data_IF_612713794802
#
_entry.id   IF_612713794802
#
_cell.length_a   1.000
_cell.length_b   1.000
_cell.length_c   1.000
_cell.angle_alpha   90.00
_cell.angle_beta   90.00
_cell.angle_gamma   90.00
#
_symmetry.space_group_name_H-M   'P 1'
#
loop_
_entity.id
_entity.type
_entity.pdbx_description
1 polymer ?
#
# COMPACT_ATOMS: atom_id res chain seq x y z
N UNK A 1 -2.69 13.71 9.37
CA UNK A 1 -1.60 14.15 9.27
C UNK A 1 -1.47 13.02 7.89
N UNK A 2 -0.05 13.71 6.85
CA UNK A 2 -0.34 13.46 5.46
C UNK A 2 1.09 13.57 5.90
N UNK A 3 2.23 12.67 5.36
CA UNK A 3 3.76 12.23 5.74
C UNK A 3 4.05 13.12 3.77
N UNK A 4 5.11 14.06 3.70
CA UNK A 4 5.10 14.64 2.63
C UNK A 4 6.56 14.07 1.61
N UNK A 5 7.86 13.90 2.84
CA UNK A 5 8.88 13.48 2.16
C UNK A 5 9.62 12.60 3.21
N UNK A 6 10.14 11.84 3.41
CA UNK A 6 11.63 11.82 4.69
C UNK A 6 12.60 12.46 3.87
N UNK A 7 13.26 13.14 5.19
CA UNK A 7 14.56 13.92 5.00
C UNK A 7 15.89 12.80 4.63
N UNK A 8 16.09 12.07 3.77
CA UNK A 8 16.89 11.36 3.62
C UNK A 8 17.14 11.37 1.86
N UNK A 9 18.33 11.37 1.77
CA UNK A 9 18.92 11.22 0.06
C UNK A 9 18.78 9.77 -0.58
N UNK A 10 17.96 9.99 -1.52
CA UNK A 10 18.49 8.17 -2.10
C UNK A 10 19.57 8.34 -3.51
N UNK A 11 20.03 6.83 -3.26
CA UNK A 11 20.91 6.87 -3.93
C UNK A 11 20.85 6.33 -5.59
N UNK A 12 19.68 5.54 -5.79
CA UNK A 12 19.03 4.89 -7.01
C UNK A 12 17.68 5.15 -7.07
N UNK A 13 17.41 4.70 -7.98
CA UNK A 13 16.07 5.09 -8.58
C UNK A 13 15.31 3.97 -8.58
N UNK A 14 14.15 4.15 -7.86
CA UNK A 14 13.05 2.60 -7.24
C UNK A 14 12.44 2.13 -8.13
N UNK A 15 12.63 1.58 -8.94
CA UNK A 15 12.14 1.12 -10.07
C UNK A 15 11.19 -0.05 -9.90
N UNK A 16 10.97 -0.85 -8.71
CA UNK A 16 10.11 -1.44 -8.24
C UNK A 16 9.25 -0.83 -7.70
N UNK A 17 9.51 0.19 -6.99
CA UNK A 17 8.19 1.16 -6.55
C UNK A 17 7.91 1.95 -7.55
N UNK A 18 8.07 2.12 -7.86
CA UNK A 18 7.57 2.52 -9.67
C UNK A 18 6.77 1.65 -10.49
N UNK A 19 7.02 0.40 -10.53
CA UNK A 19 6.71 -0.43 -11.32
C UNK A 19 5.32 -0.77 -10.43
N UNK A 20 5.35 -0.83 -9.49
CA UNK A 20 4.41 -1.30 -8.45
C UNK A 20 3.27 -0.14 -8.33
N UNK A 21 3.18 0.93 -8.01
CA UNK A 21 2.54 2.30 -8.49
C UNK A 21 1.96 2.19 -9.95
N UNK A 22 2.54 1.64 -11.04
CA UNK A 22 2.20 2.08 -12.28
C UNK A 22 1.11 0.42 -12.43
N UNK A 23 1.08 -0.33 -12.13
CA UNK A 23 0.51 -1.79 -11.96
C UNK A 23 -0.92 -1.44 -11.08
N UNK A 24 -0.71 -0.74 -9.79
CA UNK A 24 -2.06 -0.60 -9.21
C UNK A 24 -2.83 0.77 -10.03
N UNK A 25 -2.31 1.47 -9.86
CA UNK A 25 -2.93 2.74 -11.27
C UNK A 25 -3.32 1.44 -12.23
N UNK A 26 -2.95 0.96 -13.33
CA UNK A 26 -3.21 0.61 -14.30
C UNK A 26 -4.92 -0.48 -14.01
N UNK A 27 -4.49 -1.09 -12.86
CA UNK A 27 -5.84 -2.33 -12.54
C UNK A 27 -6.58 -1.20 -11.85
N UNK A 28 -6.34 -0.01 -11.29
CA UNK A 28 -7.41 1.14 -11.07
C UNK A 28 -8.71 1.59 -12.01
N UNK A 29 -7.62 2.08 -13.07
CA UNK A 29 -8.21 2.70 -14.17
C UNK A 29 -8.87 1.49 -14.79
N UNK A 30 -8.85 0.13 -15.36
CA UNK A 30 -9.14 -0.66 -15.53
C UNK A 30 -10.53 -0.59 -14.73
N UNK A 31 -10.74 -1.11 -13.58
CA UNK A 31 -11.57 -1.34 -12.53
C UNK A 31 -13.01 -0.15 -12.97
N UNK A 32 -12.02 0.93 -12.76
CA UNK A 32 -13.04 2.35 -12.92
C UNK A 32 -13.62 2.47 -13.86
N UNK A 33 -13.18 1.80 -15.27
CA UNK A 33 -13.86 2.14 -16.72
C UNK A 33 -14.77 0.75 -17.03
N UNK A 34 -15.11 0.20 -15.91
CA UNK A 34 -16.08 -1.47 -15.79
C UNK A 34 -17.75 -1.16 -15.77
N UNK A 35 -18.49 -0.77 -16.50
CA UNK A 35 -20.03 -0.72 -15.94
C UNK A 35 -19.57 -1.16 -14.40
N UNK A 36 -20.52 -0.75 -13.26
CA UNK A 36 -21.40 -1.04 -12.18
C UNK A 36 -21.07 -2.39 -11.58
N UNK A 37 -21.92 -3.08 -12.86
CA UNK A 37 -22.19 -4.42 -12.77
C UNK A 37 -20.97 -5.29 -12.60
N UNK A 38 -20.05 -5.18 -14.06
CA UNK A 38 -19.21 -5.94 -13.97
C UNK A 38 -17.69 -5.83 -13.20
N UNK A 39 -17.47 -4.35 -12.53
CA UNK A 39 -16.98 -3.87 -11.33
C UNK A 39 -17.19 -4.82 -10.38
N UNK A 40 -18.05 -4.94 -9.77
CA UNK A 40 -18.62 -5.97 -8.44
C UNK A 40 -18.20 -7.42 -8.84
N UNK A 41 -18.10 -7.98 -9.88
CA UNK A 41 -18.19 -9.29 -10.07
C UNK A 41 -16.72 -8.81 -9.95
N UNK A 42 -15.90 -8.10 -10.89
CA UNK A 42 -14.61 -8.28 -10.97
C UNK A 42 -13.72 -8.32 -9.55
N UNK A 43 -14.11 -7.10 -8.33
CA UNK A 43 -13.85 -6.88 -7.45
C UNK A 43 -14.01 -8.66 -6.59
N UNK A 44 -14.91 -8.78 -6.66
CA UNK A 44 -15.40 -10.21 -5.85
C UNK A 44 -14.75 -11.32 -6.37
N UNK A 45 -14.15 -11.41 -7.87
CA UNK A 45 -13.36 -12.29 -8.44
C UNK A 45 -11.78 -12.66 -7.57
N UNK A 46 -11.22 -11.63 -7.61
CA UNK A 46 -10.04 -10.76 -6.69
C UNK A 46 -9.68 -10.33 -5.98
N UNK A 47 -11.22 -10.09 -4.62
CA UNK A 47 -10.31 -9.78 -4.08
C UNK A 47 -10.54 -10.80 -2.32
N UNK A 48 -9.84 -10.04 -1.64
CA UNK A 48 -9.72 -11.23 0.13
C UNK A 48 -11.17 -10.96 0.62
N UNK A 49 -12.11 -12.51 0.06
CA UNK A 49 -12.96 -12.77 0.92
C UNK A 49 -13.20 -13.32 2.05
N UNK A 50 -12.98 -13.61 3.35
CA UNK A 50 -12.60 -13.99 4.36
C UNK A 50 -13.48 -15.44 4.54
N UNK A 51 -14.87 -15.63 3.95
CA UNK A 51 -15.94 -16.87 3.89
C UNK A 51 -15.49 -17.69 2.68
N UNK A 52 -14.93 -17.04 1.59
CA UNK A 52 -14.88 -17.78 0.33
C UNK A 52 -13.43 -17.34 -0.42
N UNK A 53 -12.49 -17.79 0.21
CA UNK A 53 -10.91 -17.58 0.49
C UNK A 53 -10.64 -18.55 -0.73
N UNK A 54 -9.56 -18.07 -1.78
CA UNK A 54 -9.38 -18.37 -2.70
C UNK A 54 -7.56 -18.07 -2.86
N UNK A 55 -6.51 -18.69 -2.77
CA UNK A 55 -5.46 -18.68 -2.48
C UNK A 55 -4.73 -17.56 -3.34
N UNK A 56 -4.95 -17.30 -4.62
CA UNK A 56 -4.57 -16.44 -5.48
C UNK A 56 -4.76 -14.87 -4.61
N UNK A 57 -6.12 -15.08 -3.67
CA UNK A 57 -6.35 -13.51 -3.25
C UNK A 57 -5.68 -12.72 -2.29
N UNK A 58 -5.02 -13.74 -1.75
CA UNK A 58 -3.24 -13.28 -1.22
C UNK A 58 -2.95 -12.59 -1.67
N UNK A 59 -2.70 -12.34 -3.20
CA UNK A 59 -1.98 -11.75 -3.72
C UNK A 59 -2.58 -10.70 -4.60
N UNK A 60 -3.81 -11.15 -5.31
CA UNK A 60 -4.58 -10.10 -6.25
C UNK A 60 -5.20 -9.15 -5.78
N UNK A 61 -5.65 -9.08 -4.04
CA UNK A 61 -6.25 -8.30 -3.75
C UNK A 61 -5.35 -6.64 -3.04
N UNK A 62 -4.47 -7.50 -3.10
CA UNK A 62 -3.08 -6.29 -2.55
C UNK A 62 -3.35 -5.10 -3.79
N UNK A 63 -3.54 -5.14 -5.49
CA UNK A 63 -3.96 -4.47 -6.16
C UNK A 63 -5.28 -3.52 -6.30
N UNK A 64 -6.35 -3.97 -5.91
CA UNK A 64 -7.51 -3.29 -6.26
C UNK A 64 -7.36 -2.51 -5.25
N UNK A 65 -8.70 -1.38 -5.94
CA UNK A 65 -8.65 -0.37 -4.88
C UNK A 65 -9.99 0.64 -4.78
N UNK A 66 -10.58 0.39 -3.52
CA UNK A 66 -12.36 0.55 -3.85
C UNK A 66 -12.50 2.56 -3.94
N UNK A 67 -11.33 3.10 -4.52
CA UNK A 67 -11.96 4.46 -4.83
C UNK A 67 -10.36 5.31 -4.64
N UNK A 68 -10.97 6.61 -5.29
CA UNK A 68 -9.30 7.15 -5.85
C UNK A 68 -8.77 7.52 -5.03
N UNK A 69 -8.97 8.19 -3.58
CA UNK A 69 -8.41 8.73 -2.32
C UNK A 69 -7.81 6.98 -1.85
N UNK A 70 -8.01 6.08 -1.88
CA UNK A 70 -7.65 4.97 -1.54
C UNK A 70 -6.14 4.51 -2.32
N UNK A 71 -6.48 4.34 -3.26
CA UNK A 71 -5.29 4.25 -4.42
C UNK A 71 -4.16 5.81 -4.42
N UNK A 72 -4.79 7.03 -3.87
CA UNK A 72 -3.67 8.10 -4.33
C UNK A 72 -3.51 8.04 -2.76
N UNK A 73 -3.90 7.38 -1.89
CA UNK A 73 -3.06 7.43 -0.18
C UNK A 73 -2.40 6.13 -0.24
N UNK A 74 -2.26 5.20 -1.14
CA UNK A 74 -1.17 4.05 -0.73
C UNK A 74 -0.33 4.24 -1.71
N UNK A 75 -0.47 5.13 -3.02
CA UNK A 75 0.89 5.00 -3.54
C UNK A 75 1.31 6.28 -3.23
N UNK A 76 0.62 7.02 -2.65
CA UNK A 76 1.64 8.10 -2.08
C UNK A 76 2.10 7.69 -0.80
N UNK A 77 2.38 6.60 0.32
CA UNK A 77 2.88 6.06 1.45
C UNK A 77 3.88 5.26 1.01
N UNK A 78 3.60 4.28 -0.20
CA UNK A 78 4.25 3.71 -1.04
C UNK A 78 5.58 4.23 -1.13
N UNK A 79 5.26 5.69 -1.85
CA UNK A 79 6.34 6.31 -2.74
C UNK A 79 7.30 7.09 -1.57
N UNK A 80 6.36 7.81 -0.60
CA UNK A 80 7.46 8.33 0.28
C UNK A 80 8.24 7.20 1.03
N UNK A 81 7.80 6.07 1.71
CA UNK A 81 8.68 4.95 2.24
C UNK A 81 9.05 4.17 1.51
N UNK A 82 8.73 3.13 0.61
CA UNK A 82 9.08 2.36 -0.46
C UNK A 82 10.36 2.74 -1.34
N UNK A 83 10.33 3.83 -1.79
CA UNK A 83 11.54 4.23 -2.65
C UNK A 83 12.78 4.40 -1.45
N UNK A 84 12.53 4.64 -0.18
CA UNK A 84 13.86 4.47 0.74
C UNK A 84 13.94 2.83 1.20
N UNK A 85 13.28 2.25 1.12
CA UNK A 85 13.59 1.17 1.46
C UNK A 85 13.96 -0.08 0.11
N UNK A 86 13.20 0.11 -0.61
CA UNK A 86 14.36 -0.30 -2.34
C UNK A 86 15.83 0.23 -1.88
N UNK A 87 15.85 1.22 -2.15
CA UNK A 87 17.34 1.69 -2.15
C UNK A 87 17.90 1.20 -0.98
N UNK A 88 17.43 1.41 0.07
CA UNK A 88 18.09 0.41 1.35
C UNK A 88 19.06 -0.71 1.47
N UNK A 89 18.02 -1.73 0.62
CA UNK A 89 17.42 -3.42 0.52
C UNK A 89 17.74 -3.85 -0.76
N UNK A 90 18.14 -3.37 -1.81
CA UNK A 90 17.94 -3.13 -3.38
C UNK A 90 16.49 -3.94 -3.91
N UNK A 91 16.52 -3.93 -5.15
CA UNK A 91 15.19 -3.71 -5.82
C UNK A 91 14.52 -5.54 -5.91
N UNK A 92 15.14 -6.56 -5.78
CA UNK A 92 14.71 -8.04 -5.44
C UNK A 92 14.27 -8.38 -3.98
N UNK A 93 15.00 -8.23 -3.01
CA UNK A 93 14.39 -7.76 -1.85
C UNK A 93 13.37 -6.99 -0.90
N UNK A 94 13.47 -6.13 -1.78
CA UNK A 94 12.05 -5.14 -1.39
C UNK A 94 10.98 -5.63 -2.28
N UNK A 95 10.66 -6.13 -3.26
CA UNK A 95 9.58 -7.18 -3.98
C UNK A 95 9.72 -8.00 -3.18
N UNK A 96 10.19 -9.00 -2.46
CA UNK A 96 9.62 -10.25 -1.60
C UNK A 96 9.10 -9.62 -0.74
N UNK A 97 9.79 -8.61 0.03
CA UNK A 97 9.09 -7.74 1.60
C UNK A 97 8.13 -7.19 1.02
N UNK A 98 7.28 -6.48 -0.23
CA UNK A 98 6.34 -5.93 -0.32
C UNK A 98 5.47 -7.44 -0.18
N UNK A 99 5.44 -8.20 -0.95
CA UNK A 99 4.76 -9.52 -1.41
C UNK A 99 4.34 -10.11 0.36
N UNK A 100 5.77 -10.19 1.03
CA UNK A 100 5.37 -11.37 2.23
C UNK A 100 4.55 -10.17 3.48
N UNK A 101 4.96 -9.14 3.20
CA UNK A 101 4.27 -7.86 4.17
C UNK A 101 2.81 -8.16 3.65
N UNK A 102 2.96 -7.64 2.48
CA UNK A 102 1.10 -8.23 2.29
C UNK A 102 0.10 -9.77 2.15
N UNK A 103 0.60 -10.26 1.74
CA UNK A 103 0.38 -11.72 2.24
C UNK A 103 0.37 -12.53 3.44
N UNK A 104 1.71 -11.81 4.58
CA UNK A 104 0.99 -11.84 5.90
C UNK A 104 0.07 -11.43 6.37
N UNK A 105 -0.32 -9.64 6.15
CA UNK A 105 -1.45 -9.16 6.39
C UNK A 105 -2.77 -9.43 6.04
N UNK A 106 -2.26 -9.96 4.50
CA UNK A 106 -3.49 -11.11 3.94
C UNK A 106 -4.88 -12.37 5.17
N UNK A 107 -3.24 -12.89 5.20
CA UNK A 107 -3.51 -14.06 6.46
C UNK A 107 -4.07 -13.55 7.64
N UNK A 108 -3.57 -12.51 8.50
CA UNK A 108 -3.82 -12.36 9.60
C UNK A 108 -5.97 -11.56 9.63
N UNK A 109 -5.90 -10.87 8.53
CA UNK A 109 -7.40 -10.10 7.99
C UNK A 109 -8.45 -11.40 7.55
N UNK A 110 -8.10 -12.57 7.42
CA UNK A 110 -8.60 -14.16 7.39
C UNK A 110 -9.00 -14.26 8.62
N UNK A 111 -7.65 -14.51 9.49
CA UNK A 111 -8.33 -14.70 11.03
C UNK A 111 -9.44 -13.76 11.80
N UNK A 112 -8.84 -12.51 11.57
CA UNK A 112 -9.90 -11.32 12.44
C UNK A 112 -10.72 -11.32 11.85
N UNK A 113 -11.13 -11.45 10.64
CA UNK A 113 -12.42 -11.48 9.66
C UNK A 113 -12.92 -12.81 9.43
N UNK A 114 -12.96 -14.01 10.09
CA UNK A 114 -13.10 -14.92 9.58
C UNK A 114 -14.96 -15.74 9.77
N UNK A 115 -15.20 -15.89 8.34
CA UNK A 115 -16.35 -16.04 8.12
C UNK A 115 -16.95 -15.18 7.66
N UNK A 116 -16.46 -13.86 7.21
CA UNK A 116 -17.18 -12.31 7.07
C UNK A 116 -16.94 -12.86 5.53
N UNK A 117 -18.34 -11.97 4.87
CA UNK A 117 -18.45 -12.07 3.24
C UNK A 117 -17.78 -10.87 2.66
N UNK A 118 -17.34 -9.96 3.50
CA UNK A 118 -17.22 -8.38 2.87
C UNK A 118 -15.50 -8.54 2.29
N UNK A 119 -15.39 -7.97 1.06
CA UNK A 119 -14.54 -7.61 0.02
C UNK A 119 -13.28 -7.05 1.13
N UNK A 120 -12.34 -7.50 1.00
CA UNK A 120 -10.87 -6.82 1.73
C UNK A 120 -10.05 -6.50 0.28
N UNK A 121 -9.76 -5.33 -0.06
CA UNK A 121 -8.65 -4.95 -1.08
C UNK A 121 -7.64 -3.61 -0.61
N UNK A 122 -6.47 -3.87 -1.24
CA UNK A 122 -5.44 -2.88 -1.33
C UNK A 122 -4.46 -3.38 -0.85
N UNK A 123 -3.24 -1.97 -1.39
CA UNK A 123 -1.88 -2.42 -0.85
C UNK A 123 -1.81 -1.98 0.02
N UNK A 124 -2.82 -1.74 0.96
CA UNK A 124 -2.23 -1.18 2.71
C UNK A 124 -1.56 -1.86 3.84
N UNK A 125 -2.11 -3.56 3.62
CA UNK A 125 -1.06 -4.15 4.56
C UNK A 125 0.54 -4.54 4.04
N UNK A 126 1.05 -4.34 3.01
CA UNK A 126 2.15 -4.45 2.29
C UNK A 126 2.75 -3.24 2.54
N UNK A 127 2.28 -1.57 2.62
CA UNK A 127 2.52 -0.86 2.67
C UNK A 127 2.99 -0.50 4.26
N UNK A 128 2.00 -0.99 4.86
CA UNK A 128 2.21 -1.33 6.63
C UNK A 128 3.50 -2.16 6.72
N UNK A 129 4.08 -2.93 6.23
CA UNK A 129 5.13 -3.46 6.62
C UNK A 129 6.01 -2.74 6.14
N UNK A 130 6.32 -2.04 4.33
CA UNK A 130 7.16 -1.01 4.65
C UNK A 130 7.39 0.02 5.51
N UNK A 131 6.57 0.23 5.86
CA UNK A 131 6.72 1.58 6.93
C UNK A 131 7.16 0.48 8.26
N UNK A 132 7.12 -0.50 8.52
CA UNK A 132 7.67 -0.73 9.76
C UNK A 132 8.76 -1.25 9.73
N UNK A 133 9.40 -1.43 8.63
CA UNK A 133 10.92 -1.71 8.05
C UNK A 133 11.42 -0.71 8.11
N UNK A 134 11.06 0.43 7.38
CA UNK A 134 10.99 1.99 7.26
C UNK A 134 11.55 2.69 8.87
N UNK A 135 10.86 2.29 9.52
CA UNK A 135 11.14 2.34 11.11
C UNK A 135 12.07 1.69 12.08
N UNK A 136 12.48 0.47 11.37
CA UNK A 136 13.74 -0.21 11.97
C UNK A 136 14.94 0.59 11.28
N UNK A 137 15.03 0.10 9.76
CA UNK A 137 15.93 0.78 9.67
C UNK A 137 16.54 2.67 9.76
N UNK A 138 15.90 3.53 9.62
CA UNK A 138 15.67 4.95 9.58
C UNK A 138 14.68 5.45 11.02
N UNK A 139 15.36 4.77 12.18
CA UNK A 139 14.76 5.51 13.46
C UNK A 139 14.54 6.62 14.00
N UNK A 140 15.86 7.55 13.40
CA UNK A 140 16.52 8.66 13.74
C UNK A 140 15.73 9.84 12.63
N UNK A 141 15.17 9.39 11.15
CA UNK A 141 15.05 9.89 10.08
C UNK A 141 13.89 10.96 10.84
N UNK A 142 13.73 12.79 10.15
CA UNK A 142 12.60 13.23 10.32
C UNK A 142 11.87 13.24 9.00
N UNK A 143 10.40 13.02 9.23
CA UNK A 143 9.76 12.90 7.93
C UNK A 143 8.65 14.02 7.98
N UNK A 144 8.31 14.88 7.17
CA UNK A 144 7.89 16.49 6.67
C UNK A 144 6.64 15.92 6.97
N UNK A 145 5.71 16.27 7.74
CA UNK A 145 4.14 15.89 7.70
C UNK A 145 3.34 17.04 7.85
N UNK A 146 2.31 16.54 6.95
CA UNK A 146 1.82 17.63 6.69
C UNK A 146 0.70 17.78 7.63
N UNK A 147 0.18 18.74 8.27
CA UNK A 147 -0.64 18.51 9.83
C UNK A 147 -2.26 19.32 9.50
N UNK A 148 -3.40 18.68 9.04
CA UNK A 148 -4.48 19.32 8.76
C UNK A 148 -5.06 19.70 9.95
N UNK A 149 -5.46 21.12 10.53
CA UNK A 149 -6.11 21.57 11.62
C UNK A 149 -7.41 22.01 11.15
N UNK A 150 -8.60 21.45 11.59
CA UNK A 150 -9.88 21.85 11.32
C UNK A 150 -9.50 23.89 10.71
N UNK A 151 -8.60 24.33 11.88
CA UNK A 151 -8.14 26.26 11.08
C UNK A 151 -6.70 26.38 10.40
N UNK A 152 -6.11 25.42 11.10
CA UNK A 152 -4.52 25.20 10.35
C UNK A 152 -4.36 24.58 9.34
N UNK A 153 -3.15 24.91 8.30
CA UNK A 153 -2.82 23.89 7.97
C UNK A 153 -1.39 24.27 7.90
N UNK A 154 -0.27 23.53 8.66
CA UNK A 154 1.07 23.58 8.64
C UNK A 154 1.77 22.44 8.37
N UNK A 155 3.20 22.60 8.37
CA UNK A 155 4.03 21.27 8.54
C UNK A 155 5.56 21.24 9.30
N UNK A 156 5.52 19.95 10.21
CA UNK A 156 5.88 19.58 11.22
C UNK A 156 7.16 18.16 10.93
N UNK A 157 8.22 18.87 11.68
CA UNK A 157 9.20 17.66 10.97
C UNK A 157 8.60 16.64 12.35
N UNK A 158 8.35 15.56 12.07
CA UNK A 158 8.10 14.26 12.94
C UNK A 158 9.42 13.44 12.83
N UNK A 159 9.41 12.80 14.09
CA UNK A 159 10.50 11.53 14.19
C UNK A 159 10.12 10.19 13.61
N UNK A 160 10.84 9.24 12.92
CA UNK A 160 10.51 7.77 12.18
C UNK A 160 9.73 7.27 13.21
#
# INVERSE_FOLDING_TARGET
MIPLRALLTRRTVPVITVCIILVNTAIFLFEASLPYYLRNIFIEQYALIPDRLHLSALVTSMFLHGGWLHLIGNMWFLWVFGSHIEDAIGWAKFLMLYLLCGIAAAIVQVFAMAGSPEPTIGASGAIAGIMGAFLLLYPRVRIVTLVILVIFITTVDLPA
#
